data_IF_928756598624
#
_entry.id   IF_928756598624
#
_cell.length_a   1.000
_cell.length_b   1.000
_cell.length_c   1.000
_cell.angle_alpha   90.00
_cell.angle_beta   90.00
_cell.angle_gamma   90.00
#
_symmetry.space_group_name_H-M   'P 1'
#
loop_
_entity.id
_entity.type
_entity.pdbx_description
1 polymer ?
#
# COMPACT_ATOMS: atom_id res chain seq x y z
N UNK A 1 5.07 5.23 -11.70
CA UNK A 1 3.39 5.42 -11.49
C UNK A 1 3.32 6.22 -9.80
N UNK A 2 2.93 7.66 -9.93
CA UNK A 2 2.57 7.85 -8.75
C UNK A 2 1.10 8.03 -9.12
N UNK A 3 1.10 7.65 -7.28
CA UNK A 3 -0.36 6.98 -6.86
C UNK A 3 -0.70 8.79 -6.01
N UNK A 4 -2.30 8.88 -5.99
CA UNK A 4 -2.20 10.01 -5.21
C UNK A 4 -2.32 10.82 -3.95
N UNK A 5 -1.71 10.07 -3.29
CA UNK A 5 -1.68 10.05 -1.99
C UNK A 5 -0.28 10.28 -1.11
N UNK A 6 0.87 10.83 -2.57
CA UNK A 6 1.94 11.51 -2.49
C UNK A 6 2.89 10.58 -1.46
N UNK A 7 2.48 9.49 -0.85
CA UNK A 7 3.56 8.92 0.55
C UNK A 7 4.55 8.16 0.49
N UNK A 8 5.25 7.72 1.20
CA UNK A 8 5.87 6.35 0.95
C UNK A 8 5.29 5.72 2.40
N UNK A 9 4.97 4.22 2.14
CA UNK A 9 4.60 3.67 3.23
C UNK A 9 5.68 1.99 3.28
N UNK A 10 6.05 1.27 4.13
CA UNK A 10 7.23 0.00 3.96
C UNK A 10 5.14 -0.79 3.73
N UNK A 11 5.91 -2.06 3.40
CA UNK A 11 5.09 -3.28 2.51
C UNK A 11 4.53 -3.69 3.35
N UNK A 12 4.45 -3.33 5.00
CA UNK A 12 3.43 -4.01 6.17
C UNK A 12 2.68 -2.93 6.70
N UNK A 13 3.15 -1.91 6.25
CA UNK A 13 2.01 -0.66 6.82
C UNK A 13 0.68 -0.45 5.90
N UNK A 14 0.39 -1.37 4.65
CA UNK A 14 -0.05 -1.19 3.67
C UNK A 14 -0.87 -2.49 3.47
N UNK A 15 -0.73 -3.62 4.21
CA UNK A 15 -1.58 -5.03 3.65
C UNK A 15 -2.91 -5.14 3.57
N UNK A 16 -3.84 -4.58 4.16
CA UNK A 16 -4.94 -4.11 4.31
C UNK A 16 -5.38 -3.42 2.80
N UNK A 17 -4.56 -1.98 2.24
CA UNK A 17 -4.92 -1.19 1.45
C UNK A 17 -4.73 -2.41 -0.05
N UNK A 18 -3.54 -3.26 0.30
CA UNK A 18 -3.38 -4.55 -0.69
C UNK A 18 -4.68 -5.09 -0.84
N UNK A 19 -5.09 -5.76 0.82
CA UNK A 19 -6.18 -6.89 0.31
C UNK A 19 -7.83 -5.97 -0.37
N UNK A 20 -8.15 -4.83 -0.20
CA UNK A 20 -8.93 -4.18 -0.44
C UNK A 20 -8.73 -3.85 -1.90
N UNK A 21 -7.53 -3.55 -2.33
CA UNK A 21 -8.06 -3.25 -3.69
C UNK A 21 -7.64 -4.58 -4.84
N UNK A 22 -7.59 -5.99 -4.19
CA UNK A 22 -7.35 -6.96 -4.53
C UNK A 22 -8.75 -7.83 -3.93
N UNK A 23 -9.91 -6.80 -3.62
CA UNK A 23 -11.32 -7.39 -3.38
C UNK A 23 -10.93 -9.05 -2.90
N UNK A 24 -10.35 -9.12 -1.61
CA UNK A 24 -10.26 -9.91 -0.30
C UNK A 24 -10.70 -10.04 0.55
N UNK A 25 -11.15 -8.56 0.89
CA UNK A 25 -12.31 -8.25 1.90
C UNK A 25 -13.03 -7.46 1.84
N UNK A 26 -14.60 -8.34 1.72
CA UNK A 26 -16.10 -8.06 1.62
C UNK A 26 -16.33 -6.68 2.42
N UNK A 27 -16.39 -5.07 1.23
CA UNK A 27 -16.14 -3.90 1.73
C UNK A 27 -17.31 -2.96 1.04
N UNK A 28 -18.00 -3.47 0.47
CA UNK A 28 -18.91 -3.11 -0.27
C UNK A 28 -20.03 -2.20 0.32
N UNK A 29 -20.25 -1.57 -0.25
CA UNK A 29 -21.61 -0.05 0.27
C UNK A 29 -20.95 0.37 1.66
N UNK A 30 -19.92 0.26 2.12
CA UNK A 30 -19.06 0.60 3.11
C UNK A 30 -18.32 1.60 3.19
N UNK A 31 -18.25 2.58 3.77
CA UNK A 31 -17.17 3.67 4.26
C UNK A 31 -16.17 3.15 5.26
N UNK A 32 -14.57 2.93 4.89
CA UNK A 32 -13.42 2.39 5.51
C UNK A 32 -12.69 3.40 5.82
N UNK A 33 -12.46 3.45 6.58
CA UNK A 33 -10.43 3.88 7.16
C UNK A 33 -9.63 3.08 7.00
N UNK A 34 -8.47 3.18 6.47
CA UNK A 34 -7.29 2.49 6.49
C UNK A 34 -6.15 3.28 7.29
N UNK A 35 -5.65 2.54 8.17
CA UNK A 35 -4.43 3.76 8.84
C UNK A 35 -3.10 2.44 8.29
N UNK A 36 -2.10 3.44 7.73
CA UNK A 36 -0.87 3.29 7.47
C UNK A 36 -0.22 3.67 8.51
N UNK A 37 0.78 2.87 9.18
CA UNK A 37 1.45 2.77 10.75
C UNK A 37 2.32 3.18 9.95
N UNK A 38 3.07 3.18 8.84
CA UNK A 38 4.41 3.31 8.99
C UNK A 38 5.02 3.12 7.22
N UNK A 39 6.34 4.16 7.82
CA UNK A 39 7.15 4.30 5.81
C UNK A 39 8.55 4.35 6.78
N UNK A 40 8.71 3.81 6.96
CA UNK A 40 10.34 3.32 7.56
C UNK A 40 10.70 2.38 6.86
N UNK A 41 11.21 2.52 5.62
CA UNK A 41 11.42 1.74 4.36
C UNK A 41 13.10 2.80 3.89
N UNK A 42 14.09 1.94 3.49
CA UNK A 42 15.49 2.25 3.24
C UNK A 42 15.13 2.59 1.34
N UNK A 43 15.43 3.60 1.07
CA UNK A 43 15.32 4.52 -0.17
C UNK A 43 15.44 3.27 -1.20
N UNK A 44 16.67 2.44 -1.41
CA UNK A 44 16.86 1.66 -1.69
C UNK A 44 16.42 0.26 -2.33
N UNK A 45 15.77 -0.28 -0.83
CA UNK A 45 14.74 -1.62 -1.22
C UNK A 45 13.38 -0.98 -1.37
N UNK A 46 12.88 0.33 -1.11
CA UNK A 46 11.87 1.07 -1.58
C UNK A 46 11.84 1.20 -3.44
N UNK A 47 13.08 1.29 -4.21
CA UNK A 47 13.46 1.39 -5.47
C UNK A 47 13.16 -0.08 -5.57
N UNK A 48 13.78 -0.92 -5.49
CA UNK A 48 14.32 -2.41 -5.72
C UNK A 48 12.42 -3.07 -5.59
N UNK A 49 11.23 -2.78 -4.97
CA UNK A 49 9.93 -2.71 -4.70
C UNK A 49 9.20 -2.37 -6.03
N UNK A 50 9.90 -1.02 -6.58
CA UNK A 50 9.03 -0.37 -7.57
C UNK A 50 9.44 -0.77 -9.29
N UNK A 51 10.40 -1.76 -9.57
CA UNK A 51 10.79 -2.31 -10.42
C UNK A 51 9.88 -3.37 -10.53
N UNK A 52 9.20 -3.49 -11.96
CA UNK A 52 8.30 -4.53 -12.47
C UNK A 52 9.14 -5.96 -12.32
N UNK A 53 8.78 -6.23 -11.50
CA UNK A 53 8.81 -7.79 -11.14
C UNK A 53 7.75 -8.54 -12.16
N UNK A 54 8.49 -9.18 -12.84
CA UNK A 54 7.30 -10.17 -13.78
C UNK A 54 6.28 -10.92 -13.17
#
# INVERSE_FOLDING_TARGET
MIHPFNIVAEPGAVVELAAILNVRIPIKGRSVAIVITGGNINAARFASLLEDTP
#
